data_IF_683931007447
#
_entry.id   IF_683931007447
#
_cell.length_a   1.000
_cell.length_b   1.000
_cell.length_c   1.000
_cell.angle_alpha   90.00
_cell.angle_beta   90.00
_cell.angle_gamma   90.00
#
_symmetry.space_group_name_H-M   'P 1'
#
loop_
_entity.id
_entity.type
_entity.pdbx_description
1 polymer ?
#
# COMPACT_ATOMS: atom_id res chain seq x y z
N UNK A 1 -13.47 -13.11 -7.27
CA UNK A 1 -11.64 -12.19 -7.14
C UNK A 1 -11.79 -11.45 -8.15
N UNK A 2 -11.18 -10.41 -7.57
CA UNK A 2 -10.68 -9.25 -8.01
C UNK A 2 -9.64 -9.26 -8.95
N UNK A 3 -10.22 -9.06 -10.21
CA UNK A 3 -9.24 -8.38 -11.69
C UNK A 3 -8.92 -7.27 -11.63
N UNK A 4 -8.06 -6.27 -11.24
CA UNK A 4 -7.17 -5.04 -11.33
C UNK A 4 -5.98 -5.49 -12.73
N UNK A 5 -6.05 -3.85 -13.10
CA UNK A 5 -5.01 -3.46 -14.22
C UNK A 5 -4.16 -2.61 -13.59
N UNK A 6 -2.75 -2.19 -13.43
CA UNK A 6 -2.08 -0.98 -13.52
C UNK A 6 -2.27 0.21 -14.98
N UNK A 7 -2.49 1.37 -15.10
CA UNK A 7 -2.79 2.16 -16.13
C UNK A 7 -2.10 3.39 -16.02
N UNK A 8 -1.57 3.91 -16.95
CA UNK A 8 -0.90 4.91 -16.72
C UNK A 8 -2.01 5.92 -16.74
N UNK A 9 -1.55 6.40 -15.91
CA UNK A 9 -2.38 8.12 -15.57
C UNK A 9 -2.09 9.34 -15.48
N UNK A 10 -1.57 10.18 -15.87
CA UNK A 10 -0.48 10.86 -15.92
C UNK A 10 1.15 11.11 -16.39
N UNK A 11 1.83 11.64 -16.10
CA UNK A 11 3.51 11.57 -16.40
C UNK A 11 4.31 10.50 -15.71
N UNK A 12 3.67 10.33 -14.90
CA UNK A 12 4.40 9.70 -13.40
C UNK A 12 3.81 8.78 -12.38
N UNK A 13 2.25 8.50 -12.84
CA UNK A 13 1.31 8.29 -12.15
C UNK A 13 0.38 7.00 -12.84
N UNK A 14 0.57 6.15 -11.74
CA UNK A 14 -0.91 5.07 -12.21
C UNK A 14 -2.35 5.18 -11.50
N UNK A 15 -3.37 4.32 -12.30
CA UNK A 15 -4.44 4.42 -11.84
C UNK A 15 -5.22 2.85 -11.95
N UNK A 16 -5.10 2.15 -10.26
CA UNK A 16 -5.88 0.80 -10.47
C UNK A 16 -6.89 0.58 -11.10
N UNK A 17 -7.64 -0.71 -12.08
CA UNK A 17 -8.59 -0.04 -13.13
C UNK A 17 -9.31 -1.56 -13.10
N UNK A 18 -10.20 -1.80 -12.51
CA UNK A 18 -10.90 -3.18 -12.84
C UNK A 18 -10.72 -3.70 -14.53
N UNK A 19 -10.82 -4.87 -14.68
CA UNK A 19 -10.27 -5.41 -15.74
C UNK A 19 -11.98 -6.02 -16.18
N UNK A 20 -12.69 -6.15 -15.37
CA UNK A 20 -14.24 -6.84 -15.08
C UNK A 20 -15.26 -6.18 -15.40
N UNK A 21 -15.40 -4.51 -14.46
CA UNK A 21 -15.90 -3.73 -14.47
C UNK A 21 -15.29 -2.07 -15.21
N UNK A 22 -15.70 -2.00 -16.49
CA UNK A 22 -15.64 -0.76 -17.09
C UNK A 22 -15.27 0.27 -16.78
N UNK A 23 -13.93 1.05 -16.49
CA UNK A 23 -14.46 2.62 -15.74
C UNK A 23 -14.36 2.55 -14.35
N UNK A 24 -14.38 1.55 -13.47
CA UNK A 24 -13.97 1.51 -12.01
C UNK A 24 -12.75 1.31 -11.61
N UNK A 25 -12.34 1.88 -10.73
CA UNK A 25 -11.10 2.07 -10.29
C UNK A 25 -11.02 1.93 -8.85
N UNK A 26 -10.06 1.93 -7.74
CA UNK A 26 -9.66 1.77 -7.06
C UNK A 26 -9.04 3.23 -6.39
N UNK A 27 -9.36 3.97 -5.43
CA UNK A 27 -9.45 5.12 -4.65
C UNK A 27 -9.38 5.19 -3.59
N UNK A 28 -8.64 6.18 -2.73
CA UNK A 28 -9.00 7.04 -1.32
C UNK A 28 -9.27 7.92 -0.77
N UNK A 29 -9.83 7.80 0.31
CA UNK A 29 -10.69 9.11 0.89
C UNK A 29 -9.59 10.00 1.26
N UNK A 30 -9.27 11.21 1.48
CA UNK A 30 -8.57 12.11 2.58
C UNK A 30 -8.70 11.58 3.67
N UNK A 31 -8.88 10.60 4.42
CA UNK A 31 -9.15 9.82 5.40
C UNK A 31 -8.29 8.65 5.78
N UNK A 32 -7.96 7.78 4.63
CA UNK A 32 -7.01 7.06 4.00
C UNK A 32 -7.98 6.04 3.61
N UNK A 33 -8.77 5.89 3.94
CA UNK A 33 -9.77 4.40 3.98
C UNK A 33 -10.01 4.79 2.43
N UNK A 34 -10.43 3.15 1.86
CA UNK A 34 -10.83 2.86 0.81
C UNK A 34 -11.96 3.60 0.13
N UNK A 35 -12.16 4.23 -1.10
CA UNK A 35 -13.43 4.92 -1.61
C UNK A 35 -13.72 4.09 -2.23
N UNK A 36 -15.40 4.21 -1.53
CA UNK A 36 -17.02 2.81 -2.86
C UNK A 36 -16.20 2.58 -4.66
N UNK A 37 -15.91 1.93 -4.83
CA UNK A 37 -15.61 1.41 -6.43
C UNK A 37 -16.81 2.09 -7.27
N UNK A 38 -18.37 2.49 -6.79
CA UNK A 38 -19.27 2.98 -6.96
C UNK A 38 -18.99 4.86 -7.67
N UNK A 39 -18.10 5.00 -6.85
CA UNK A 39 -17.72 6.69 -7.01
C UNK A 39 -16.21 7.18 -7.41
N UNK A 40 -15.40 6.00 -7.81
CA UNK A 40 -14.14 5.85 -8.31
C UNK A 40 -14.03 6.09 -10.19
N UNK A 41 -13.60 6.93 -10.64
CA UNK A 41 -13.14 7.14 -11.59
C UNK A 41 -11.91 7.42 -12.11
N UNK A 42 -11.16 6.98 -12.89
CA UNK A 42 -9.67 6.46 -12.78
C UNK A 42 -9.14 7.87 -13.60
N UNK A 43 -9.68 8.94 -13.65
CA UNK A 43 -9.48 10.40 -14.13
C UNK A 43 -9.59 11.22 -12.94
N UNK A 44 -9.87 11.05 -11.24
CA UNK A 44 -10.00 11.26 -10.19
C UNK A 44 -9.03 11.45 -9.58
N UNK A 45 -8.63 12.45 -9.12
CA UNK A 45 -6.81 12.45 -8.30
C UNK A 45 -7.01 11.65 -6.66
N UNK A 46 -7.99 11.20 -6.24
CA UNK A 46 -8.03 10.14 -5.61
C UNK A 46 -7.76 8.40 -5.96
N UNK A 47 -7.79 8.38 -7.06
CA UNK A 47 -7.24 7.06 -8.12
C UNK A 47 -6.21 6.90 -8.25
N UNK A 48 -5.38 7.93 -8.26
CA UNK A 48 -4.13 8.14 -8.36
C UNK A 48 -2.83 7.91 -7.74
N UNK A 49 -2.10 6.95 -8.30
CA UNK A 49 -1.03 6.18 -7.17
C UNK A 49 0.46 6.36 -8.12
N UNK A 50 1.45 7.15 -6.98
CA UNK A 50 2.72 6.07 -6.88
C UNK A 50 2.85 4.70 -6.85
N UNK A 51 4.31 4.53 -7.59
CA UNK A 51 4.98 2.80 -7.44
C UNK A 51 6.32 2.95 -7.48
N UNK A 52 6.36 2.67 -6.21
CA UNK A 52 7.33 1.97 -5.45
C UNK A 52 7.87 0.76 -6.01
N UNK A 53 9.10 0.28 -6.59
CA UNK A 53 9.57 -0.83 -6.84
C UNK A 53 10.36 -1.07 -5.55
N UNK A 54 10.04 -2.32 -5.06
CA UNK A 54 11.10 -2.76 -3.94
C UNK A 54 11.86 -3.71 -4.10
N UNK A 55 13.64 -4.18 -4.37
CA UNK A 55 13.95 -5.74 -4.68
C UNK A 55 14.06 -6.67 -4.14
N UNK A 56 13.46 -6.39 -2.54
CA UNK A 56 12.98 -7.38 -1.91
C UNK A 56 11.85 -7.51 -1.76
N UNK A 57 11.74 -8.83 -1.84
CA UNK A 57 9.86 -9.17 -1.72
C UNK A 57 9.23 -9.01 -0.26
N UNK A 58 7.97 -8.70 0.07
CA UNK A 58 8.10 -7.67 1.53
C UNK A 58 7.97 -8.70 2.11
N UNK A 59 7.89 -10.02 1.97
CA UNK A 59 8.37 -11.01 3.10
C UNK A 59 10.09 -10.89 3.47
N UNK A 60 10.73 -10.72 2.40
CA UNK A 60 12.33 -10.19 3.06
C UNK A 60 12.19 -9.25 3.99
N UNK A 61 11.47 -8.18 3.64
CA UNK A 61 11.57 -6.88 4.84
C UNK A 61 10.60 -7.14 5.91
N UNK A 62 10.06 -8.44 6.12
CA UNK A 62 9.52 -8.48 7.34
C UNK A 62 10.45 -9.42 7.87
N UNK A 63 11.08 -10.18 7.69
CA UNK A 63 11.72 -10.78 8.33
C UNK A 63 13.06 -10.22 8.80
N UNK A 64 13.98 -9.07 7.84
CA UNK A 64 14.46 -8.15 8.60
C UNK A 64 14.16 -7.30 9.94
N UNK A 65 13.16 -6.99 9.58
CA UNK A 65 12.23 -6.41 11.17
C UNK A 65 12.51 -7.03 11.95
N UNK A 66 12.42 -8.60 12.08
CA UNK A 66 12.27 -9.60 13.44
C UNK A 66 13.34 -9.19 13.81
N UNK A 67 14.32 -9.97 12.89
CA UNK A 67 16.09 -10.09 13.45
C UNK A 67 16.72 -8.87 13.89
N UNK A 68 15.88 -7.43 13.65
CA UNK A 68 16.43 -6.41 14.10
C UNK A 68 15.52 -6.08 15.93
N UNK A 69 14.76 -6.39 15.79
CA UNK A 69 14.06 -6.95 17.34
C UNK A 69 14.41 -7.57 18.05
N UNK A 70 15.05 -8.65 17.44
CA UNK A 70 15.97 -9.83 18.61
C UNK A 70 17.17 -9.49 19.22
N UNK A 71 17.97 -8.57 18.43
CA UNK A 71 19.21 -7.98 19.03
C UNK A 71 19.25 -6.58 20.21
N UNK A 72 18.07 -5.71 20.66
CA UNK A 72 17.88 -5.63 21.44
C UNK A 72 18.15 -6.29 23.08
N UNK A 73 19.09 -6.30 23.74
CA UNK A 73 19.00 -6.70 25.22
C UNK A 73 18.17 -6.14 25.62
N UNK A 74 17.27 -6.78 26.27
CA UNK A 74 16.33 -6.12 27.41
C UNK A 74 16.95 -5.88 28.53
N UNK A 75 17.55 -4.87 28.55
CA UNK A 75 17.55 -3.92 30.29
C UNK A 75 16.72 -4.46 31.53
N UNK A 76 17.20 -5.38 31.83
CA UNK A 76 16.65 -5.82 32.86
C UNK A 76 17.27 -4.82 34.34
N UNK A 77 16.18 -3.49 34.29
CA UNK A 77 16.70 -3.45 35.60
C UNK A 77 15.51 -3.76 36.57
N UNK A 78 15.65 -4.77 37.46
CA UNK A 78 15.14 -5.17 38.53
C UNK A 78 15.41 -4.08 39.64
N UNK A 79 14.10 -4.30 40.63
CA UNK A 79 14.13 -3.29 41.81
C UNK A 79 15.19 -2.59 42.52
N UNK A 80 15.32 -1.80 43.23
CA UNK A 80 15.43 -0.96 44.87
C UNK A 80 15.53 0.28 45.22
N UNK A 81 14.74 0.82 45.53
CA UNK A 81 14.58 0.65 47.20
C UNK A 81 13.53 1.39 47.41
#
# INVERSE_FOLDING_TARGET
EAKLQLVLSGELMVSLQSTVEHGRCIGINADGTLLSPKHCFASDEHSLFGILLFKTTGQQLLEQNKEEKKDQPMEQSEEKK
#
